data_IF_565645081302
#
_entry.id   IF_565645081302
#
_cell.length_a   1.000
_cell.length_b   1.000
_cell.length_c   1.000
_cell.angle_alpha   90.00
_cell.angle_beta   90.00
_cell.angle_gamma   90.00
#
_symmetry.space_group_name_H-M   'P 1'
#
loop_
_entity.id
_entity.type
_entity.pdbx_description
1 polymer ?
#
# COMPACT_ATOMS: atom_id res chain seq x y z
N UNK A 1 -31.53 35.91 2.40
CA UNK A 1 -31.15 35.89 0.65
C UNK A 1 -31.76 34.44 0.56
N UNK A 2 -33.07 34.48 0.17
CA UNK A 2 -33.49 32.95 -0.30
C UNK A 2 -32.86 32.28 -1.51
N UNK A 3 -32.01 30.88 -1.09
CA UNK A 3 -31.54 30.62 -2.07
C UNK A 3 -32.33 29.82 -3.34
N UNK A 4 -32.37 30.36 -4.10
CA UNK A 4 -32.88 29.80 -5.36
C UNK A 4 -33.58 28.51 -5.45
N UNK A 5 -32.47 27.56 -5.47
CA UNK A 5 -32.33 26.26 -5.30
C UNK A 5 -32.93 25.66 -4.52
N UNK A 6 -32.98 26.06 -3.09
CA UNK A 6 -33.98 25.47 -1.70
C UNK A 6 -35.14 26.28 -2.22
N UNK A 7 -35.37 27.07 -2.66
CA UNK A 7 -36.78 27.54 -2.86
C UNK A 7 -37.55 26.88 -4.28
N UNK A 8 -36.90 26.54 -5.19
CA UNK A 8 -37.47 25.45 -5.96
C UNK A 8 -37.59 23.99 -5.78
N UNK A 9 -36.38 23.41 -4.99
CA UNK A 9 -36.62 22.30 -4.72
C UNK A 9 -38.04 21.76 -3.57
N UNK A 10 -37.93 23.09 -3.26
CA UNK A 10 -39.09 23.29 -1.32
C UNK A 10 -40.29 23.38 -2.46
N UNK A 11 -40.70 23.76 -3.39
CA UNK A 11 -41.94 23.89 -4.43
C UNK A 11 -41.78 22.64 -4.71
N UNK A 12 -41.05 22.20 -5.84
CA UNK A 12 -41.24 20.73 -6.44
C UNK A 12 -41.30 19.80 -5.83
N UNK A 13 -40.78 19.54 -4.30
CA UNK A 13 -41.34 18.21 -3.18
C UNK A 13 -42.34 18.29 -2.69
N UNK A 14 -43.03 19.87 -2.52
CA UNK A 14 -44.26 20.04 -2.03
C UNK A 14 -45.75 19.76 -2.96
N UNK A 15 -45.28 19.91 -4.65
CA UNK A 15 -46.04 19.68 -5.24
C UNK A 15 -46.03 18.24 -5.63
N UNK A 16 -44.87 17.55 -5.91
CA UNK A 16 -44.92 16.14 -5.83
C UNK A 16 -45.77 15.52 -4.62
N UNK A 17 -45.52 15.92 -3.26
CA UNK A 17 -46.70 15.40 -2.11
C UNK A 17 -47.36 15.30 -2.41
N UNK A 18 -48.48 16.57 -2.84
CA UNK A 18 -49.83 16.89 -3.15
C UNK A 18 -50.11 15.71 -4.61
N UNK A 19 -49.51 15.47 -5.08
CA UNK A 19 -49.32 14.81 -6.59
C UNK A 19 -49.76 13.44 -5.69
N UNK A 20 -48.60 13.03 -4.82
CA UNK A 20 -48.71 11.44 -4.28
C UNK A 20 -49.64 11.45 -3.57
N UNK A 21 -50.29 12.26 -2.69
CA UNK A 21 -51.48 11.81 -2.21
C UNK A 21 -53.04 11.90 -2.73
N UNK A 22 -53.04 12.25 -4.63
CA UNK A 22 -53.46 12.38 -5.32
C UNK A 22 -53.60 11.00 -6.18
N UNK A 23 -52.55 10.17 -6.28
CA UNK A 23 -52.31 9.12 -6.77
C UNK A 23 -52.47 7.87 -5.54
N UNK A 24 -53.07 8.07 -4.91
CA UNK A 24 -53.12 7.20 -3.59
C UNK A 24 -54.53 7.15 -3.51
N UNK A 25 -55.10 8.35 -3.78
CA UNK A 25 -57.06 8.47 -4.22
C UNK A 25 -57.41 7.11 -5.33
N UNK A 26 -56.60 7.59 -6.52
CA UNK A 26 -56.85 6.98 -7.81
C UNK A 26 -56.20 5.78 -7.47
N UNK A 27 -55.20 5.06 -6.63
CA UNK A 27 -54.87 3.59 -6.04
C UNK A 27 -56.14 3.05 -5.29
N UNK A 28 -56.71 3.81 -4.39
CA UNK A 28 -57.33 3.15 -3.67
C UNK A 28 -58.91 2.79 -4.43
N UNK A 29 -59.36 3.59 -5.30
CA UNK A 29 -60.57 3.83 -6.14
C UNK A 29 -60.40 2.41 -7.38
N UNK A 30 -59.13 1.83 -7.37
CA UNK A 30 -58.58 0.92 -8.72
C UNK A 30 -58.68 -0.36 -7.58
N UNK A 31 -58.28 -0.16 -6.77
CA UNK A 31 -58.29 -1.18 -5.58
C UNK A 31 -59.61 -1.63 -5.40
N UNK A 32 -60.64 -1.03 -5.06
CA UNK A 32 -62.36 -1.40 -4.88
C UNK A 32 -62.65 -1.62 -6.11
N UNK A 33 -62.38 -1.18 -7.37
CA UNK A 33 -62.62 -1.57 -8.90
C UNK A 33 -63.98 -0.54 -9.22
N UNK A 34 -64.30 0.63 -8.26
CA UNK A 34 -64.91 1.55 -8.71
C UNK A 34 -64.79 2.79 -9.55
N UNK A 35 -66.01 3.15 -10.28
CA UNK A 35 -65.79 4.35 -11.37
C UNK A 35 -64.85 4.23 -12.41
N UNK A 36 -64.07 2.81 -12.80
CA UNK A 36 -63.17 2.97 -13.46
C UNK A 36 -63.60 3.76 -15.15
N UNK A 37 -63.78 5.13 -15.06
CA UNK A 37 -63.94 5.58 -16.59
C UNK A 37 -62.70 5.70 -17.30
N UNK A 38 -62.93 5.63 -18.46
CA UNK A 38 -61.94 6.49 -19.54
C UNK A 38 -61.34 7.84 -19.08
N UNK A 39 -62.02 8.49 -18.49
CA UNK A 39 -61.87 10.34 -18.12
C UNK A 39 -60.90 10.08 -17.28
N UNK A 40 -61.14 9.16 -15.75
CA UNK A 40 -60.55 8.97 -14.89
C UNK A 40 -58.92 8.38 -14.83
N UNK A 41 -59.35 7.22 -16.47
CA UNK A 41 -58.11 6.45 -16.92
C UNK A 41 -56.76 8.02 -16.84
N UNK A 42 -57.09 8.44 -17.89
CA UNK A 42 -56.43 10.22 -18.67
C UNK A 42 -56.00 10.80 -17.72
N UNK A 43 -56.90 11.20 -16.72
CA UNK A 43 -56.55 11.73 -15.76
C UNK A 43 -55.43 11.54 -14.70
N UNK A 44 -55.43 10.10 -14.54
CA UNK A 44 -53.82 9.11 -13.71
C UNK A 44 -53.29 8.96 -14.53
N UNK A 45 -53.07 9.10 -15.99
CA UNK A 45 -51.61 8.84 -16.68
C UNK A 45 -51.02 10.80 -16.95
N UNK A 46 -51.88 11.73 -16.90
CA UNK A 46 -51.23 12.82 -16.52
C UNK A 46 -50.65 13.10 -15.49
N UNK A 47 -51.50 12.59 -14.02
CA UNK A 47 -51.00 12.50 -13.08
C UNK A 47 -49.76 12.24 -12.50
N UNK A 48 -49.52 10.46 -13.51
CA UNK A 48 -48.86 9.83 -13.59
C UNK A 48 -47.21 10.81 -13.60
N UNK A 49 -47.10 11.34 -15.25
CA UNK A 49 -46.49 11.63 -16.20
C UNK A 49 -46.11 13.39 -15.15
N UNK A 50 -46.95 13.82 -14.41
CA UNK A 50 -46.50 14.86 -13.37
C UNK A 50 -45.59 14.59 -12.19
N UNK A 51 -45.51 13.33 -11.87
CA UNK A 51 -44.78 12.99 -10.48
C UNK A 51 -43.52 12.39 -11.28
N UNK A 52 -43.36 11.85 -12.44
CA UNK A 52 -41.85 11.92 -12.87
C UNK A 52 -41.21 12.97 -13.13
N UNK A 53 -41.90 13.98 -14.09
CA UNK A 53 -41.10 14.98 -13.86
C UNK A 53 -40.63 16.01 -12.85
N UNK A 54 -41.65 15.89 -11.63
CA UNK A 54 -41.13 16.37 -10.39
C UNK A 54 -40.12 15.54 -9.62
N UNK A 55 -39.60 14.00 -9.97
CA UNK A 55 -39.09 12.94 -9.52
C UNK A 55 -37.54 13.18 -9.04
N UNK A 56 -37.14 14.12 -10.67
CA UNK A 56 -35.62 14.32 -10.32
C UNK A 56 -35.19 15.47 -9.83
N UNK A 57 -35.68 16.03 -8.89
CA UNK A 57 -36.03 17.41 -8.48
C UNK A 57 -36.44 17.13 -6.57
N UNK A 58 -36.82 16.01 -6.71
CA UNK A 58 -36.88 15.16 -5.67
C UNK A 58 -35.70 14.49 -5.14
N UNK A 59 -35.01 13.61 -5.65
CA UNK A 59 -34.15 12.82 -5.87
C UNK A 59 -33.04 14.12 -5.42
N UNK A 60 -32.61 15.45 -6.29
CA UNK A 60 -32.12 16.07 -5.89
C UNK A 60 -31.63 16.74 -4.31
N UNK A 61 -32.78 16.86 -3.97
CA UNK A 61 -33.24 17.06 -2.71
C UNK A 61 -32.57 16.37 -1.31
N UNK A 62 -32.97 15.00 -1.39
CA UNK A 62 -32.89 14.03 -0.63
C UNK A 62 -31.46 14.07 -0.04
N UNK A 63 -30.92 14.02 1.13
CA UNK A 63 -29.62 13.53 1.54
C UNK A 63 -29.21 12.36 2.33
N UNK A 64 -30.44 11.80 2.68
CA UNK A 64 -30.53 10.17 2.83
C UNK A 64 -31.37 9.25 2.32
N UNK A 65 -31.59 7.97 2.42
CA UNK A 65 -32.58 7.14 1.62
C UNK A 65 -33.03 7.29 -0.02
N UNK A 66 -31.93 7.49 -0.36
CA UNK A 66 -32.08 7.29 -2.23
C UNK A 66 -33.04 6.32 -2.54
N UNK A 67 -32.56 5.37 -2.20
CA UNK A 67 -33.28 3.90 -2.44
C UNK A 67 -34.86 4.13 -2.29
N UNK A 68 -35.34 4.47 -1.21
CA UNK A 68 -36.73 4.56 -0.74
C UNK A 68 -37.06 5.43 -1.66
N UNK A 69 -36.38 6.67 -2.24
CA UNK A 69 -37.05 7.99 -3.05
C UNK A 69 -37.11 7.54 -4.71
N UNK A 70 -36.02 6.22 -4.78
CA UNK A 70 -36.37 5.65 -6.11
C UNK A 70 -37.79 4.75 -6.36
N UNK A 71 -38.06 4.43 -5.02
CA UNK A 71 -39.59 3.71 -5.05
C UNK A 71 -40.81 4.14 -5.81
N UNK A 72 -40.47 5.50 -5.60
CA UNK A 72 -41.75 6.60 -6.27
C UNK A 72 -42.08 6.26 -7.65
N UNK A 73 -40.94 6.07 -8.78
CA UNK A 73 -40.66 6.07 -9.58
C UNK A 73 -41.45 4.71 -10.23
N UNK A 74 -40.60 3.74 -9.66
CA UNK A 74 -40.49 2.22 -9.73
C UNK A 74 -42.20 2.22 -9.18
N UNK A 75 -43.36 2.26 -8.37
CA UNK A 75 -44.72 2.33 -8.39
C UNK A 75 -45.15 3.05 -9.34
N UNK A 76 -45.39 4.21 -9.92
CA UNK A 76 -45.13 4.44 -11.02
C UNK A 76 -45.43 4.07 -12.28
N UNK A 77 -44.35 3.50 -12.26
CA UNK A 77 -44.17 2.60 -13.65
C UNK A 77 -44.98 1.19 -13.65
N UNK A 78 -44.97 0.44 -12.69
CA UNK A 78 -45.62 -0.74 -12.41
C UNK A 78 -47.29 -0.38 -11.89
N UNK A 79 -47.61 0.85 -12.03
CA UNK A 79 -48.98 1.57 -12.32
C UNK A 79 -49.22 1.30 -13.50
N UNK A 80 -49.50 0.37 -14.05
CA UNK A 80 -49.43 0.43 -15.86
C UNK A 80 -50.98 1.45 -16.45
N UNK A 81 -51.85 1.05 -16.15
CA UNK A 81 -53.49 1.38 -16.03
C UNK A 81 -54.45 1.71 -14.03
N UNK A 82 -55.60 2.27 -14.19
CA UNK A 82 -56.41 1.95 -12.62
C UNK A 82 -56.72 0.42 -13.27
N UNK A 83 -57.02 -0.25 -14.37
CA UNK A 83 -57.41 -1.56 -14.88
C UNK A 83 -56.58 -2.35 -14.56
N UNK A 84 -55.58 -1.97 -14.99
CA UNK A 84 -53.98 -2.75 -14.25
C UNK A 84 -53.75 -3.48 -12.86
N UNK A 85 -53.82 -2.13 -12.24
CA UNK A 85 -53.99 -2.44 -10.69
C UNK A 85 -55.37 -2.67 -10.23
N UNK A 86 -56.29 -3.00 -10.18
CA UNK A 86 -57.31 -3.65 -9.82
C UNK A 86 -57.30 -5.17 -10.35
N UNK A 87 -56.77 -5.54 -11.26
CA UNK A 87 -56.46 -6.87 -11.56
C UNK A 87 -55.30 -7.39 -11.14
N UNK A 88 -54.37 -6.46 -10.43
CA UNK A 88 -52.87 -7.22 -9.51
C UNK A 88 -53.56 -8.28 -8.26
N UNK A 89 -52.63 -9.01 -8.12
CA UNK A 89 -52.90 -10.29 -6.83
C UNK A 89 -52.61 -8.84 -5.78
N UNK A 90 -53.36 -9.53 -4.73
CA UNK A 90 -53.49 -8.80 -3.44
C UNK A 90 -52.14 -8.99 -2.49
N UNK A 91 -51.44 -9.74 -2.72
CA UNK A 91 -49.89 -9.40 -2.22
C UNK A 91 -48.92 -8.19 -2.62
N UNK A 92 -49.48 -7.65 -3.81
CA UNK A 92 -48.79 -6.86 -5.36
C UNK A 92 -49.54 -5.57 -4.82
N UNK A 93 -50.73 -5.81 -4.48
CA UNK A 93 -51.55 -4.34 -3.88
C UNK A 93 -50.70 -3.58 -2.32
N UNK A 94 -50.80 -4.69 -1.49
CA UNK A 94 -50.29 -4.34 -0.23
C UNK A 94 -48.97 -4.24 -0.15
N UNK A 95 -48.05 -4.49 -1.43
CA UNK A 95 -46.82 -4.40 -1.37
C UNK A 95 -46.63 -2.80 -1.70
N UNK A 96 -47.17 -2.49 -2.90
CA UNK A 96 -47.29 -1.58 -3.29
C UNK A 96 -48.04 -0.27 -2.25
N UNK A 97 -48.63 -0.60 -1.45
CA UNK A 97 -49.61 0.30 -0.28
C UNK A 97 -48.46 0.50 0.74
N UNK A 98 -47.19 -0.42 1.25
CA UNK A 98 -46.54 -0.12 1.76
C UNK A 98 -45.34 0.71 1.28
N UNK A 99 -44.91 0.34 0.05
CA UNK A 99 -43.87 0.71 -0.43
C UNK A 99 -44.11 2.81 -0.38
N UNK A 100 -45.26 2.76 -0.91
CA UNK A 100 -46.01 4.27 -0.61
C UNK A 100 -45.96 5.24 0.10
N UNK A 101 -46.36 4.07 1.33
CA UNK A 101 -46.45 5.05 2.44
C UNK A 101 -44.97 5.24 3.04
N UNK A 102 -43.92 4.41 2.76
CA UNK A 102 -42.86 4.48 3.23
C UNK A 102 -41.99 5.87 1.99
N UNK A 103 -42.73 6.07 0.79
CA UNK A 103 -42.42 7.48 -0.01
C UNK A 103 -42.97 8.43 0.33
N UNK A 104 -43.90 8.34 0.74
CA UNK A 104 -44.76 9.29 1.12
C UNK A 104 -44.60 10.04 2.86
N UNK A 105 -43.80 9.09 3.74
CA UNK A 105 -42.71 9.45 4.90
C UNK A 105 -41.60 10.22 4.38
N UNK A 106 -41.07 9.69 3.47
CA UNK A 106 -39.84 10.83 3.12
C UNK A 106 -40.24 11.84 2.84
N UNK A 107 -41.01 11.98 1.44
CA UNK A 107 -41.57 13.21 1.22
C UNK A 107 -42.00 13.87 2.00
N UNK A 108 -42.51 14.16 3.07
CA UNK A 108 -43.05 14.84 4.31
C UNK A 108 -41.68 14.97 4.77
N UNK A 109 -40.48 14.29 5.54
CA UNK A 109 -39.90 14.39 6.24
C UNK A 109 -38.63 15.73 4.93
N UNK A 110 -38.63 15.06 4.03
CA UNK A 110 -37.54 16.28 3.05
C UNK A 110 -38.56 17.84 2.80
N UNK A 111 -39.83 17.31 2.51
CA UNK A 111 -40.20 18.78 2.45
C UNK A 111 -39.94 19.58 3.92
N UNK A 112 -39.92 19.19 4.88
CA UNK A 112 -39.99 19.87 6.79
C UNK A 112 -38.42 20.27 6.48
N UNK A 113 -37.50 19.40 6.40
CA UNK A 113 -36.02 19.53 6.08
C UNK A 113 -36.06 20.79 5.34
N UNK A 114 -36.18 21.08 3.74
CA UNK A 114 -36.23 22.24 3.12
C UNK A 114 -36.48 23.36 4.05
N UNK A 115 -38.31 23.20 4.12
CA UNK A 115 -38.81 24.27 4.96
C UNK A 115 -38.00 24.89 5.61
N UNK A 116 -37.49 24.17 6.59
CA UNK A 116 -36.14 24.33 7.76
C UNK A 116 -35.56 25.40 7.24
N UNK A 117 -34.67 24.64 6.27
CA UNK A 117 -33.35 25.14 5.40
C UNK A 117 -33.64 26.60 5.40
N UNK A 118 -34.82 27.04 4.38
CA UNK A 118 -35.47 27.75 3.72
C UNK A 118 -35.53 29.10 5.37
N UNK A 119 -36.17 28.90 6.33
CA UNK A 119 -35.70 29.66 7.46
C UNK A 119 -34.69 29.72 8.07
N UNK A 120 -33.90 28.67 7.92
CA UNK A 120 -32.48 29.11 8.39
C UNK A 120 -32.13 30.01 7.25
N UNK A 121 -32.06 30.14 6.10
CA UNK A 121 -31.43 31.06 4.75
C UNK A 121 -32.44 33.02 5.14
N UNK A 122 -33.04 32.56 4.91
CA UNK A 122 -34.30 33.71 5.62
C UNK A 122 -33.54 34.52 6.95
N UNK A 123 -33.39 33.70 8.38
CA UNK A 123 -33.16 34.60 9.09
C UNK A 123 -31.28 34.91 9.02
N UNK A 124 -30.63 33.87 8.06
CA UNK A 124 -29.37 34.23 8.33
C UNK A 124 -28.59 35.73 7.38
N UNK A 125 -27.67 36.63 7.84
CA UNK A 125 -27.25 37.21 7.77
C UNK A 125 -26.30 36.93 6.43
N UNK A 126 -26.63 37.63 5.22
CA UNK A 126 -25.49 37.50 3.90
C UNK A 126 -24.10 37.06 3.92
N UNK A 127 -23.29 37.89 5.25
CA UNK A 127 -22.18 37.68 5.33
C UNK A 127 -21.64 36.11 5.91
N UNK A 128 -22.34 35.74 6.99
CA UNK A 128 -22.81 34.48 7.41
C UNK A 128 -22.83 33.13 6.35
N UNK A 129 -23.50 33.31 5.91
CA UNK A 129 -24.06 32.24 4.71
C UNK A 129 -22.78 32.19 3.55
N UNK A 130 -22.08 33.76 3.28
CA UNK A 130 -20.78 33.17 2.82
C UNK A 130 -19.57 32.42 2.63
N UNK A 131 -19.61 33.04 4.55
CA UNK A 131 -18.15 31.92 5.41
C UNK A 131 -18.96 30.62 5.18
N UNK A 132 -19.63 30.47 5.61
CA UNK A 132 -20.12 28.61 6.11
C UNK A 132 -19.90 28.34 4.62
N UNK A 133 -19.94 28.68 3.42
CA UNK A 133 -19.67 27.95 1.87
C UNK A 133 -18.36 27.86 2.05
N UNK A 134 -17.97 28.72 1.92
CA UNK A 134 -16.18 28.91 1.85
C UNK A 134 -15.65 27.57 2.72
N UNK A 135 -16.20 27.85 4.08
CA UNK A 135 -15.42 26.97 5.14
C UNK A 135 -15.91 25.37 5.09
N UNK A 136 -16.78 25.10 4.57
CA UNK A 136 -17.23 23.46 3.89
C UNK A 136 -16.49 23.00 2.70
N UNK A 137 -16.40 23.84 1.67
CA UNK A 137 -15.57 23.40 0.32
C UNK A 137 -13.70 23.36 1.11
N UNK A 138 -13.39 24.44 2.16
CA UNK A 138 -11.89 24.40 2.46
C UNK A 138 -11.47 22.66 3.14
N UNK A 139 -12.81 22.35 4.24
CA UNK A 139 -12.77 21.42 4.67
C UNK A 139 -12.79 19.85 3.89
N UNK A 140 -13.85 19.49 3.15
CA UNK A 140 -13.64 18.77 2.10
C UNK A 140 -12.43 18.61 1.36
N UNK A 141 -12.11 19.57 0.70
CA UNK A 141 -10.44 19.24 0.08
C UNK A 141 -9.27 19.21 1.28
N UNK A 142 -9.15 19.56 1.94
CA UNK A 142 -8.34 19.06 2.74
C UNK A 142 -8.65 17.31 3.32
N UNK A 143 -9.74 17.08 3.50
CA UNK A 143 -9.89 15.79 3.80
C UNK A 143 -9.44 14.86 3.32
N UNK A 144 -9.83 15.36 1.82
CA UNK A 144 -9.57 14.26 0.38
C UNK A 144 -7.99 14.49 0.27
N UNK A 145 -7.26 15.14 0.75
CA UNK A 145 -5.96 15.19 0.46
C UNK A 145 -5.39 14.75 1.42
N UNK A 146 -5.93 14.17 2.75
CA UNK A 146 -5.34 13.61 3.98
C UNK A 146 -5.63 12.46 3.80
N UNK A 147 -6.84 12.21 3.11
CA UNK A 147 -7.30 10.33 2.98
C UNK A 147 -6.30 9.79 1.69
N UNK A 148 -5.59 10.63 0.76
CA UNK A 148 -5.00 10.24 -0.86
C UNK A 148 -4.13 9.34 0.26
N UNK A 149 -4.11 8.06 -0.86
CA UNK A 149 -2.74 7.29 -0.75
C UNK A 149 -0.90 7.95 -0.97
N UNK A 150 -0.92 8.94 -1.75
CA UNK A 150 -0.08 9.38 -2.07
C UNK A 150 0.90 10.05 -0.60
N UNK A 151 -0.36 10.66 0.41
CA UNK A 151 0.26 11.48 1.68
C UNK A 151 0.51 9.99 2.15
N UNK A 152 -0.51 9.29 2.12
CA UNK A 152 0.05 7.78 3.15
C UNK A 152 1.45 7.09 2.74
N UNK A 153 1.89 6.94 1.64
CA UNK A 153 3.28 6.80 1.23
C UNK A 153 4.46 7.81 1.71
N UNK A 154 4.05 8.99 2.13
CA UNK A 154 4.61 10.19 1.76
C UNK A 154 4.98 9.94 3.47
N UNK A 155 4.06 10.03 4.70
CA UNK A 155 4.45 9.95 5.66
C UNK A 155 4.75 8.48 6.07
N UNK A 156 5.07 7.52 5.41
CA UNK A 156 5.91 5.68 5.69
C UNK A 156 7.21 6.37 4.97
N UNK A 157 7.45 6.79 3.99
CA UNK A 157 8.65 7.04 3.72
C UNK A 157 9.46 8.40 4.38
N UNK A 158 8.74 9.39 5.13
CA UNK A 158 9.33 10.29 6.32
C UNK A 158 9.51 9.49 7.53
N UNK A 159 8.93 8.61 8.28
CA UNK A 159 9.22 7.80 8.93
C UNK A 159 9.91 6.78 8.46
N UNK A 160 10.16 5.90 7.29
CA UNK A 160 11.54 5.34 7.21
C UNK A 160 12.70 6.39 7.21
N UNK A 161 12.58 7.56 6.61
CA UNK A 161 14.15 8.13 6.40
C UNK A 161 14.56 8.05 7.79
N UNK A 162 13.32 8.48 9.05
CA UNK A 162 13.46 9.48 10.28
C UNK A 162 14.11 8.46 10.91
N UNK A 163 13.38 6.99 10.65
CA UNK A 163 14.10 5.92 11.54
C UNK A 163 15.79 5.41 11.02
N UNK A 164 15.54 5.54 9.41
CA UNK A 164 17.33 4.98 9.15
C UNK A 164 18.30 6.27 9.22
N UNK A 165 18.12 7.64 9.25
CA UNK A 165 19.00 8.60 9.31
C UNK A 165 19.13 9.35 10.42
N UNK A 166 17.73 9.75 10.82
CA UNK A 166 17.80 10.47 11.85
C UNK A 166 17.50 10.06 13.10
N UNK A 167 17.47 9.23 13.74
CA UNK A 167 18.41 8.44 14.69
C UNK A 167 19.75 7.68 14.63
N UNK A 168 20.18 8.03 13.35
CA UNK A 168 21.69 7.92 13.59
C UNK A 168 22.13 9.34 14.16
N UNK A 169 21.71 10.22 13.33
CA UNK A 169 22.61 11.28 13.61
C UNK A 169 22.04 11.69 15.34
N UNK A 170 20.83 11.27 15.72
CA UNK A 170 21.05 11.50 17.14
C UNK A 170 21.19 10.85 18.42
N UNK A 171 22.60 9.69 17.86
CA UNK A 171 23.17 8.86 18.14
C UNK A 171 22.36 7.81 19.49
N UNK A 172 21.12 7.59 18.98
CA UNK A 172 19.90 7.11 19.87
C UNK A 172 20.05 5.58 19.62
N UNK A 173 20.12 5.00 18.62
CA UNK A 173 20.26 3.49 18.47
C UNK A 173 21.85 3.12 17.92
N UNK A 174 22.68 2.09 17.89
CA UNK A 174 23.68 1.76 17.12
C UNK A 174 23.11 0.88 16.03
N UNK A 175 23.01 1.04 14.80
CA UNK A 175 22.54 0.64 13.36
C UNK A 175 23.15 -1.24 14.01
N UNK A 176 23.99 -1.38 14.23
CA UNK A 176 24.51 -2.88 14.36
C UNK A 176 23.57 -3.76 14.93
N UNK A 177 22.91 -2.97 16.28
CA UNK A 177 21.71 -3.55 17.02
C UNK A 177 20.05 -3.77 15.82
N UNK A 178 19.86 -3.13 14.64
CA UNK A 178 19.41 -2.70 13.94
C UNK A 178 19.02 -4.33 13.27
N UNK A 179 20.44 -4.78 12.69
CA UNK A 179 20.59 -5.92 12.29
C UNK A 179 20.09 -6.90 12.96
N UNK A 180 19.93 -7.00 14.03
CA UNK A 180 19.80 -7.99 14.79
C UNK A 180 17.92 -8.68 14.32
N UNK A 181 17.43 -7.87 14.08
CA UNK A 181 15.60 -7.93 14.09
C UNK A 181 15.47 -8.28 12.76
N UNK A 182 14.87 -9.32 12.34
CA UNK A 182 14.57 -10.13 11.30
C UNK A 182 13.26 -8.73 10.13
N UNK A 183 12.59 -8.22 10.94
CA UNK A 183 11.83 -7.49 10.57
C UNK A 183 12.64 -6.13 9.73
N UNK A 184 13.69 -5.70 10.37
CA UNK A 184 14.49 -4.93 9.98
C UNK A 184 15.45 -4.96 9.12
N UNK A 185 15.86 -6.25 8.64
CA UNK A 185 16.69 -6.97 7.63
C UNK A 185 16.45 -6.33 6.37
N UNK A 186 15.68 -5.99 5.58
CA UNK A 186 15.41 -5.54 4.23
C UNK A 186 15.25 -3.72 4.79
N UNK A 187 15.03 -3.06 5.21
CA UNK A 187 15.34 -1.65 5.74
C UNK A 187 16.79 -1.45 5.83
N UNK A 188 17.16 -2.49 6.88
CA UNK A 188 18.73 -2.08 6.99
C UNK A 188 19.41 -2.40 5.57
N UNK A 189 19.43 -3.64 4.98
CA UNK A 189 20.28 -3.36 4.01
C UNK A 189 19.86 -2.40 2.89
N UNK A 190 18.41 -1.79 2.90
CA UNK A 190 18.47 -0.42 1.99
C UNK A 190 18.69 0.79 2.43
N UNK A 191 18.95 1.34 3.43
CA UNK A 191 19.66 2.24 4.24
C UNK A 191 21.25 2.15 4.05
N UNK A 192 21.66 1.25 4.10
CA UNK A 192 23.28 0.26 3.85
C UNK A 192 23.42 0.93 2.66
N UNK A 193 22.90 0.24 1.53
CA UNK A 193 23.12 0.35 0.19
C UNK A 193 22.54 2.10 0.04
N UNK A 194 22.06 3.17 0.73
CA UNK A 194 22.04 4.17 0.48
C UNK A 194 23.22 5.15 0.78
N UNK A 195 23.23 4.79 2.27
CA UNK A 195 24.64 5.28 3.08
C UNK A 195 25.56 4.68 2.14
N UNK A 196 26.24 3.67 1.81
CA UNK A 196 27.26 3.16 0.77
C UNK A 196 27.23 4.07 -0.23
N UNK A 197 26.10 4.80 -0.73
CA UNK A 197 26.94 5.44 -1.98
C UNK A 197 27.16 6.64 -1.67
N UNK A 198 27.40 7.09 -0.58
CA UNK A 198 28.12 8.43 0.07
C UNK A 198 29.02 8.06 0.74
N UNK A 199 29.52 6.87 1.60
CA UNK A 199 30.29 6.31 1.88
C UNK A 199 31.11 4.92 1.74
N UNK A 200 31.66 4.89 0.59
CA UNK A 200 31.85 3.44 0.30
C UNK A 200 33.10 2.34 1.45
N UNK A 201 33.41 3.42 2.15
CA UNK A 201 34.67 2.93 3.23
C UNK A 201 33.59 2.06 4.71
N UNK A 202 32.39 2.59 4.55
CA UNK A 202 31.73 2.21 5.69
C UNK A 202 32.36 0.88 6.48
N UNK A 203 32.91 0.89 7.89
CA UNK A 203 33.21 0.07 8.41
C UNK A 203 31.67 -1.04 8.89
N UNK A 204 32.19 -2.56 8.60
CA UNK A 204 31.25 -3.87 9.32
C UNK A 204 32.13 -4.35 10.17
N UNK A 205 30.58 -4.13 11.46
CA UNK A 205 31.32 -4.69 13.24
C UNK A 205 31.26 -6.70 12.99
N UNK A 206 31.43 -6.86 12.12
CA UNK A 206 31.45 -8.20 12.32
C UNK A 206 31.26 -9.50 11.10
N UNK A 207 32.05 -10.76 11.17
CA UNK A 207 31.78 -11.60 10.15
C UNK A 207 30.78 -12.05 9.85
N UNK A 208 29.31 -12.01 11.05
CA UNK A 208 28.45 -12.57 10.98
C UNK A 208 27.49 -11.67 9.92
N UNK A 209 27.46 -10.18 10.00
CA UNK A 209 26.56 -9.20 9.48
C UNK A 209 27.17 -9.04 7.82
N UNK A 210 28.15 -9.81 7.53
CA UNK A 210 28.70 -9.87 6.46
C UNK A 210 28.05 -11.26 5.56
N UNK A 211 28.16 -12.40 6.15
CA UNK A 211 27.40 -13.43 6.11
C UNK A 211 25.57 -13.19 5.56
N UNK A 212 24.87 -12.27 5.88
CA UNK A 212 23.48 -11.55 5.65
C UNK A 212 23.88 -11.43 4.67
N UNK A 213 24.71 -10.76 4.04
CA UNK A 213 24.78 -10.08 2.49
C UNK A 213 25.39 -11.15 1.68
N UNK A 214 25.88 -12.46 2.16
CA UNK A 214 26.19 -13.56 0.63
C UNK A 214 25.47 -14.11 0.61
N UNK A 215 23.99 -14.30 1.41
CA UNK A 215 22.82 -14.83 1.44
C UNK A 215 22.21 -14.76 2.52
N UNK A 216 20.25 -14.47 2.40
CA UNK A 216 19.61 -14.49 3.57
C UNK A 216 19.69 -16.39 3.94
N UNK A 217 19.74 -16.83 5.56
CA UNK A 217 19.62 -18.03 5.95
C UNK A 217 18.65 -18.65 4.94
N UNK A 218 17.71 -18.36 4.59
CA UNK A 218 16.33 -18.83 3.76
C UNK A 218 16.29 -19.10 2.51
N UNK A 219 17.94 -18.84 2.00
CA UNK A 219 18.47 -18.74 0.81
C UNK A 219 18.37 -20.04 -0.15
N UNK A 220 17.81 -20.27 -1.26
CA UNK A 220 18.49 -21.77 -2.27
C UNK A 220 19.57 -21.28 -2.58
N UNK A 221 20.15 -20.66 -2.44
CA UNK A 221 21.23 -20.00 -3.33
C UNK A 221 22.64 -20.68 -2.79
N UNK A 222 22.86 -21.55 -1.76
CA UNK A 222 23.91 -22.29 -1.56
C UNK A 222 23.38 -23.70 -2.33
N UNK A 223 24.49 -24.54 -2.93
CA UNK A 223 24.33 -26.11 -2.94
C UNK A 223 24.09 -26.69 -1.83
N UNK A 224 24.71 -26.64 -0.68
CA UNK A 224 24.78 -26.88 0.62
C UNK A 224 24.67 -25.30 1.32
N UNK A 225 24.33 -25.62 2.77
CA UNK A 225 24.68 -24.67 3.72
C UNK A 225 25.85 -24.79 4.31
N UNK A 226 27.17 -24.11 3.95
CA UNK A 226 29.00 -24.04 4.68
C UNK A 226 28.62 -24.11 5.74
N UNK A 227 29.31 -25.19 5.83
CA UNK A 227 29.93 -26.07 7.43
C UNK A 227 30.93 -25.06 7.85
N UNK A 228 30.68 -24.59 9.32
CA UNK A 228 31.94 -23.77 9.71
C UNK A 228 32.70 -24.90 10.20
N UNK A 229 33.34 -24.49 10.27
CA UNK A 229 34.94 -25.37 11.12
C UNK A 229 35.16 -24.74 12.05
N UNK A 230 34.78 -25.23 13.98
CA UNK A 230 35.29 -24.69 14.76
C UNK A 230 36.35 -25.08 15.05
N UNK A 231 37.31 -24.27 15.33
CA UNK A 231 38.91 -23.88 16.23
C UNK A 231 39.66 -24.42 15.00
N UNK A 232 39.34 -23.85 13.81
CA UNK A 232 40.44 -24.17 12.53
C UNK A 232 41.57 -22.57 12.62
N UNK A 233 42.53 -22.97 12.47
CA UNK A 233 43.88 -21.74 12.72
C UNK A 233 44.14 -21.46 11.47
N UNK A 234 44.49 -19.96 11.87
CA UNK A 234 44.37 -19.22 10.35
C UNK A 234 45.90 -19.71 9.97
N UNK A 235 46.28 -20.16 10.93
CA UNK A 235 48.43 -20.08 11.03
C UNK A 235 48.47 -21.16 8.93
N UNK A 236 47.84 -22.05 9.36
CA UNK A 236 47.64 -23.10 8.20
C UNK A 236 47.54 -23.00 6.64
N UNK A 237 46.27 -21.58 7.09
CA UNK A 237 45.98 -20.82 5.56
C UNK A 237 46.85 -20.16 5.02
N UNK A 238 47.69 -19.50 6.46
CA UNK A 238 48.64 -18.20 6.22
C UNK A 238 49.95 -18.63 5.40
N UNK A 239 50.34 -20.39 6.08
CA UNK A 239 51.22 -20.68 5.21
C UNK A 239 51.63 -21.35 4.19
N UNK A 240 49.98 -21.22 3.28
CA UNK A 240 50.16 -21.42 2.10
C UNK A 240 51.11 -20.93 1.21
N UNK A 241 52.01 -21.51 -0.12
CA UNK A 241 52.67 -20.94 -1.05
C UNK A 241 52.47 -19.41 -1.50
N UNK A 242 51.08 -19.00 -2.15
CA UNK A 242 50.92 -18.16 -3.15
C UNK A 242 49.99 -17.42 -2.21
N UNK A 243 50.05 -16.92 -0.76
CA UNK A 243 49.62 -16.07 0.65
C UNK A 243 50.97 -15.66 0.62
N UNK A 244 52.05 -16.47 1.10
CA UNK A 244 53.53 -15.79 1.05
C UNK A 244 54.27 -15.19 -0.05
N UNK A 245 53.99 -15.98 -0.84
CA UNK A 245 54.76 -15.34 -1.93
C UNK A 245 53.99 -14.00 -2.69
N UNK A 246 53.05 -13.17 -2.38
CA UNK A 246 52.45 -12.65 -2.47
C UNK A 246 52.62 -11.56 -1.47
N UNK A 247 53.27 -11.60 -0.42
CA UNK A 247 53.11 -11.04 0.54
C UNK A 247 52.38 -10.28 1.43
N UNK A 248 50.95 -11.09 1.34
CA UNK A 248 49.61 -10.95 1.99
C UNK A 248 49.04 -11.79 2.98
N UNK A 249 49.77 -12.79 3.19
CA UNK A 249 50.20 -13.54 4.65
C UNK A 249 50.35 -12.71 5.96
N UNK A 250 50.69 -11.47 5.82
CA UNK A 250 51.51 -10.74 6.63
C UNK A 250 50.34 -9.70 7.10
N UNK A 251 49.43 -9.24 6.31
CA UNK A 251 48.30 -8.26 6.61
C UNK A 251 47.15 -9.39 6.87
N UNK A 252 47.19 -10.30 6.28
CA UNK A 252 45.96 -11.37 6.53
C UNK A 252 46.17 -11.81 7.83
N UNK A 253 47.61 -12.01 8.80
CA UNK A 253 47.47 -12.22 10.28
C UNK A 253 47.03 -11.22 11.23
N UNK A 254 47.09 -10.21 10.99
CA UNK A 254 46.30 -8.88 11.57
C UNK A 254 44.81 -9.37 11.84
N UNK A 255 44.31 -10.51 11.13
CA UNK A 255 42.74 -10.26 11.40
C UNK A 255 42.54 -10.89 12.75
N UNK A 256 41.65 -10.02 12.98
CA UNK A 256 40.74 -9.97 14.23
C UNK A 256 39.95 -10.88 14.77
N UNK A 257 39.60 -11.49 13.77
CA UNK A 257 38.46 -12.83 13.46
C UNK A 257 38.94 -13.68 12.21
N UNK A 258 38.97 -14.66 12.36
CA UNK A 258 39.26 -15.87 10.99
C UNK A 258 37.99 -16.79 11.05
N UNK A 259 37.26 -17.40 10.33
CA UNK A 259 36.59 -18.28 10.17
C UNK A 259 36.84 -18.97 9.08
N UNK A 260 36.79 -20.29 8.82
CA UNK A 260 36.83 -21.40 8.04
C UNK A 260 35.54 -21.93 7.49
N UNK A 261 35.26 -22.07 6.32
CA UNK A 261 33.78 -22.50 6.16
C UNK A 261 33.71 -24.16 4.67
N UNK A 262 33.19 -25.34 4.13
CA UNK A 262 33.40 -25.91 3.61
C UNK A 262 31.93 -25.75 2.74
N UNK A 263 32.35 -26.08 1.29
CA UNK A 263 31.30 -26.54 0.81
C UNK A 263 31.48 -27.29 -0.34
N UNK A 264 30.81 -28.28 -0.42
CA UNK A 264 30.93 -29.35 -1.21
C UNK A 264 29.73 -29.83 -2.10
N UNK A 265 30.42 -30.25 -3.59
CA UNK A 265 29.32 -30.73 -4.49
C UNK A 265 29.10 -31.98 -5.16
N UNK A 266 29.25 -32.77 -5.00
CA UNK A 266 29.55 -34.20 -5.33
C UNK A 266 30.96 -34.32 -4.47
N UNK A 267 31.91 -34.88 -5.52
CA UNK A 267 33.22 -35.04 -5.28
C UNK A 267 34.34 -33.85 -4.94
N UNK A 268 33.65 -32.55 -5.86
CA UNK A 268 34.51 -31.13 -5.59
C UNK A 268 34.11 -30.42 -4.08
N UNK A 269 35.35 -29.87 -3.09
CA UNK A 269 34.89 -29.36 -1.94
C UNK A 269 36.01 -27.98 -2.43
N UNK A 270 35.42 -26.79 -2.03
CA UNK A 270 35.91 -25.57 -1.84
C UNK A 270 36.14 -24.80 -0.26
N UNK A 271 36.83 -24.84 0.06
CA UNK A 271 36.99 -24.16 1.11
C UNK A 271 36.98 -22.44 0.99
N UNK A 272 36.45 -21.64 2.05
CA UNK A 272 36.11 -20.24 2.00
C UNK A 272 37.03 -19.78 3.20
N UNK A 273 37.38 -19.16 3.47
CA UNK A 273 38.37 -18.67 4.38
C UNK A 273 37.85 -16.94 4.23
N UNK A 274 37.34 -16.52 5.21
CA UNK A 274 37.12 -15.00 5.88
C UNK A 274 38.08 -14.43 7.21
N UNK A 275 38.44 -13.41 6.32
CA UNK A 275 39.21 -12.48 7.38
C UNK A 275 38.89 -10.83 7.97
N UNK A 276 38.42 -11.08 8.97
CA UNK A 276 38.49 -9.58 9.35
C UNK A 276 39.43 -8.75 9.60
N UNK A 277 39.47 -7.72 8.96
CA UNK A 277 40.87 -7.00 9.50
C UNK A 277 40.15 -5.71 9.97
N UNK A 278 41.59 -5.10 11.04
CA UNK A 278 41.43 -3.87 12.28
C UNK A 278 40.73 -2.97 11.38
N UNK A 279 41.31 -2.88 10.35
CA UNK A 279 41.00 -1.62 9.07
C UNK A 279 40.61 -2.11 7.36
N UNK A 280 40.39 -1.35 7.15
CA UNK A 280 39.74 -1.01 5.56
C UNK A 280 41.00 -0.84 4.81
N UNK A 281 42.04 -0.14 5.19
CA UNK A 281 43.26 0.31 4.28
C UNK A 281 44.14 -0.94 4.04
N UNK A 282 44.21 -1.88 6.21
CA UNK A 282 45.07 -3.06 5.35
C UNK A 282 43.83 -4.09 4.46
N UNK A 283 42.70 -3.92 4.19
CA UNK A 283 42.24 -5.24 2.76
C UNK A 283 42.00 -4.63 2.07
N UNK A 284 42.71 -2.94 1.49
CA UNK A 284 42.30 -3.17 0.03
C UNK A 284 43.93 -2.89 -0.07
N UNK A 285 45.38 -2.86 0.68
CA UNK A 285 46.64 -3.41 0.43
C UNK A 285 46.49 -5.16 0.01
N UNK A 286 45.50 -5.69 0.97
CA UNK A 286 45.87 -7.40 0.86
C UNK A 286 45.11 -7.13 -1.07
N UNK A 287 43.89 -7.10 -1.48
CA UNK A 287 43.60 -7.09 -2.56
C UNK A 287 44.18 -6.44 -3.45
N UNK A 288 45.34 -5.45 -3.18
CA UNK A 288 45.78 -4.96 -4.06
C UNK A 288 47.01 -5.67 -4.44
N UNK A 289 47.95 -6.30 -3.58
CA UNK A 289 49.06 -7.19 -3.43
C UNK A 289 48.49 -8.40 -3.94
N UNK A 290 47.57 -8.74 -3.64
CA UNK A 290 46.91 -10.16 -4.34
C UNK A 290 46.76 -10.17 -5.80
N UNK A 291 46.09 -8.93 -6.50
CA UNK A 291 45.72 -8.38 -8.02
C UNK A 291 47.37 -8.71 -8.99
N UNK A 292 48.25 -7.81 -7.76
CA UNK A 292 49.28 -7.58 -8.91
C UNK A 292 50.16 -8.97 -8.97
N UNK A 293 49.99 -9.90 -7.78
CA UNK A 293 50.56 -11.56 -7.98
C UNK A 293 50.08 -12.40 -8.86
N UNK A 294 48.40 -12.26 -9.12
CA UNK A 294 47.99 -12.85 -9.82
C UNK A 294 48.20 -12.64 -11.09
N UNK A 295 48.17 -11.24 -11.31
CA UNK A 295 48.45 -10.67 -12.62
C UNK A 295 49.79 -11.48 -13.30
N UNK A 296 51.08 -12.00 -12.27
CA UNK A 296 52.14 -12.58 -12.76
C UNK A 296 51.99 -13.80 -12.41
N UNK A 297 51.13 -14.33 -12.07
CA UNK A 297 51.09 -15.88 -12.14
C UNK A 297 49.56 -16.25 -12.08
N UNK A 298 49.43 -16.37 -13.76
CA UNK A 298 47.69 -16.66 -13.87
C UNK A 298 47.56 -18.13 -13.87
N UNK A 299 48.39 -18.86 -13.77
CA UNK A 299 47.95 -20.50 -13.24
C UNK A 299 46.99 -20.63 -11.95
N UNK A 300 47.42 -19.68 -11.03
CA UNK A 300 46.66 -19.57 -9.30
C UNK A 300 45.29 -18.93 -9.64
N UNK A 301 44.92 -18.27 -10.68
CA UNK A 301 43.49 -17.82 -11.01
C UNK A 301 42.30 -18.95 -10.77
N UNK A 302 42.40 -19.62 -11.17
CA UNK A 302 41.79 -21.21 -11.66
C UNK A 302 41.94 -22.22 -9.83
N UNK A 303 43.00 -21.61 -8.14
CA UNK A 303 42.97 -22.43 -7.67
C UNK A 303 42.47 -21.89 -6.25
N UNK A 304 42.39 -20.31 -6.70
CA UNK A 304 42.51 -19.67 -5.68
C UNK A 304 41.84 -18.05 -6.11
N UNK A 305 41.07 -17.27 -5.35
CA UNK A 305 40.38 -16.46 -5.32
C UNK A 305 39.87 -15.67 -4.10
N UNK A 306 40.68 -14.25 -4.09
CA UNK A 306 40.77 -13.22 -3.27
C UNK A 306 39.63 -12.54 -3.69
N UNK A 307 38.59 -12.23 -2.74
CA UNK A 307 37.74 -11.21 -2.38
C UNK A 307 37.46 -10.61 -1.86
N UNK A 308 37.53 -9.20 -1.62
CA UNK A 308 37.34 -7.84 -0.71
C UNK A 308 36.00 -7.91 -0.75
N UNK A 309 35.20 -7.18 0.84
CA UNK A 309 34.46 -6.51 1.24
C UNK A 309 34.24 -5.71 2.21
N UNK A 310 34.70 -4.80 2.18
CA UNK A 310 35.58 -3.31 3.01
C UNK A 310 36.77 -3.99 3.76
N UNK A 311 36.76 -3.75 5.15
CA UNK A 311 37.29 -4.58 6.14
C UNK A 311 37.43 -6.34 6.02
N UNK A 312 36.54 -6.91 4.96
CA UNK A 312 36.36 -8.42 5.37
C UNK A 312 37.45 -8.74 3.98
N UNK A 313 38.27 -10.04 3.76
CA UNK A 313 39.09 -10.05 3.30
C UNK A 313 38.28 -12.05 3.28
N UNK A 314 37.79 -12.50 2.07
CA UNK A 314 37.15 -13.53 1.54
C UNK A 314 38.73 -14.28 0.59
N UNK A 315 39.15 -15.54 1.00
CA UNK A 315 40.08 -16.52 0.18
C UNK A 315 39.25 -17.61 0.13
N UNK A 316 38.34 -17.74 -1.50
CA UNK A 316 38.20 -19.40 -1.52
C UNK A 316 39.33 -19.79 -2.49
N UNK A 317 39.35 -21.12 -2.02
CA UNK A 317 40.61 -21.59 -2.50
C UNK A 317 39.40 -23.87 -2.50
N UNK A 318 40.48 -23.92 -3.97
CA UNK A 318 39.70 -25.80 -4.27
C UNK A 318 40.44 -26.53 -5.41
N UNK A 319 40.20 -27.31 -5.93
CA UNK A 319 40.42 -27.98 -6.91
C UNK A 319 39.68 -28.13 -8.71
N UNK A 320 38.87 -27.09 -8.39
CA UNK A 320 37.70 -27.17 -9.06
C UNK A 320 37.87 -25.69 -9.29
N UNK A 321 38.30 -25.18 -10.63
CA UNK A 321 37.80 -23.55 -10.90
C UNK A 321 36.77 -23.55 -11.24
N UNK A 322 35.89 -24.78 -11.77
CA UNK A 322 34.11 -24.05 -12.22
C UNK A 322 33.49 -23.90 -11.13
N UNK A 323 33.75 -24.57 -9.77
CA UNK A 323 33.18 -24.82 -8.53
C UNK A 323 33.38 -23.51 -8.14
N UNK A 324 34.88 -22.94 -8.23
CA UNK A 324 34.93 -21.81 -7.40
C UNK A 324 34.67 -20.90 -7.87
N UNK A 325 34.54 -20.54 -9.17
CA UNK A 325 33.69 -19.69 -9.90
C UNK A 325 32.18 -19.55 -9.88
N UNK A 326 31.62 -20.73 -9.44
CA UNK A 326 30.29 -20.45 -9.60
C UNK A 326 29.84 -20.55 -8.05
N UNK A 327 30.76 -20.88 -6.84
CA UNK A 327 30.79 -20.37 -6.03
C UNK A 327 31.53 -18.58 -5.56
N UNK A 328 32.01 -18.43 -6.29
CA UNK A 328 32.20 -16.90 -6.17
C UNK A 328 30.78 -15.85 -6.71
N UNK A 329 30.62 -16.14 -7.77
CA UNK A 329 29.38 -16.14 -8.80
C UNK A 329 27.53 -15.74 -7.68
N UNK A 330 27.68 -16.83 -6.96
CA UNK A 330 26.36 -16.73 -6.05
C UNK A 330 26.51 -16.38 -5.03
N UNK A 331 28.05 -15.96 -4.33
CA UNK A 331 27.96 -15.41 -2.67
C UNK A 331 28.43 -13.58 -3.00
N UNK A 332 28.89 -13.05 -4.05
CA UNK A 332 29.64 -12.20 -4.19
C UNK A 332 29.11 -11.47 -5.46
N UNK A 333 28.88 -12.02 -7.00
CA UNK A 333 28.08 -11.35 -7.84
C UNK A 333 27.22 -10.67 -8.25
N UNK A 334 26.05 -11.46 -7.65
CA UNK A 334 24.61 -11.43 -7.88
C UNK A 334 23.90 -9.92 -6.88
N UNK A 335 25.17 -8.80 -6.72
CA UNK A 335 24.83 -7.60 -5.72
C UNK A 335 23.83 -6.63 -6.13
#
# INVERSE_FOLDING_TARGET
>A
MVDPEVERQYADTKELLRLWQEFYEYFEMAKRGEDLTPEKEDAFLDLKSRIAMLHDSFMDALTHDQNIGQNVLDIVTRSISLKHLNRQNVADIKKMEIEWHESYLLLNETVAMLEEKRQQLASMSAAQYRAQKSAGIATQKIRAVLTSIYVKIAVIVIAVLFGTVGVQVLGIFDWNTLANYPVFHAPYRLGKKIYRMFDSNSPWPNIAVADGDRAAPSSSRWASKPEVSPGASKDKVLALAPLQQSGIAALLSKATEYRKEEVKKGFDSVEIHTFLLPNTSDAIAVESKWNDYVGKNRNIEGKYRVIRNVNVITLITGSNEGFINDVKVRVYDQQ
#
